data_IF_968290602029
#
_entry.id   IF_968290602029
#
_cell.length_a   1.000
_cell.length_b   1.000
_cell.length_c   1.000
_cell.angle_alpha   90.00
_cell.angle_beta   90.00
_cell.angle_gamma   90.00
#
_symmetry.space_group_name_H-M   'P 1'
#
loop_
_entity.id
_entity.type
_entity.pdbx_description
1 polymer ?
#
# COMPACT_ATOMS: atom_id res chain seq x y z
N UNK A 1 31.88 33.88 3.74
CA UNK A 1 31.37 32.44 3.76
C UNK A 1 30.04 31.81 4.70
N UNK A 2 30.10 32.08 5.51
CA UNK A 2 29.37 31.40 6.82
C UNK A 2 28.37 31.54 6.30
N UNK A 3 27.35 32.24 6.04
CA UNK A 3 25.81 32.48 5.19
C UNK A 3 25.80 31.81 4.43
N UNK A 4 26.49 31.17 3.51
CA UNK A 4 26.14 30.33 2.16
C UNK A 4 25.77 29.18 2.86
N UNK A 5 27.12 28.95 3.49
CA UNK A 5 26.74 26.80 4.18
C UNK A 5 25.70 26.89 4.96
N UNK A 6 25.30 28.03 6.06
CA UNK A 6 24.22 27.96 6.77
C UNK A 6 22.82 27.73 5.95
N UNK A 7 22.35 27.96 4.50
CA UNK A 7 21.61 27.85 3.52
C UNK A 7 21.67 26.54 3.20
N UNK A 8 22.95 25.65 2.73
CA UNK A 8 22.74 24.60 2.76
C UNK A 8 21.89 23.94 3.55
N UNK A 9 22.79 23.30 5.00
CA UNK A 9 22.33 22.75 5.78
C UNK A 9 20.22 22.71 6.16
N UNK A 10 20.11 24.60 5.78
CA UNK A 10 18.23 24.08 6.13
C UNK A 10 17.92 23.65 4.86
N UNK A 11 18.21 24.18 3.11
CA UNK A 11 17.95 23.23 2.59
C UNK A 11 17.49 21.88 2.38
N UNK A 12 18.96 21.15 3.15
CA UNK A 12 18.62 19.64 3.66
C UNK A 12 18.08 19.17 4.08
N UNK A 13 17.78 19.48 5.58
CA UNK A 13 17.08 19.21 6.20
C UNK A 13 15.26 19.03 5.91
N UNK A 14 15.10 20.49 5.16
CA UNK A 14 13.25 20.60 4.09
C UNK A 14 13.63 19.54 3.60
N UNK A 15 14.61 19.12 2.35
CA UNK A 15 14.50 17.89 1.69
C UNK A 15 14.24 16.44 2.24
N UNK A 16 14.81 16.29 3.81
CA UNK A 16 14.96 14.99 4.50
C UNK A 16 13.31 15.10 4.98
N UNK A 17 12.92 16.01 5.24
CA UNK A 17 11.36 16.16 5.92
C UNK A 17 10.61 15.85 4.41
N UNK A 18 10.64 16.71 3.98
CA UNK A 18 10.03 16.38 2.43
C UNK A 18 9.91 14.86 1.97
N UNK A 19 11.08 13.99 2.34
CA UNK A 19 10.65 12.60 1.82
C UNK A 19 10.45 11.84 2.86
N UNK A 20 10.50 11.97 4.13
CA UNK A 20 9.74 11.40 5.50
C UNK A 20 8.28 11.66 5.35
N UNK A 21 7.86 12.49 4.89
CA UNK A 21 6.36 13.32 4.88
C UNK A 21 6.11 12.30 3.53
N UNK A 22 6.87 12.35 2.93
CA UNK A 22 6.00 11.05 1.66
C UNK A 22 5.77 9.83 1.96
N UNK A 23 6.98 9.15 2.41
CA UNK A 23 6.62 7.86 3.15
C UNK A 23 5.53 8.00 3.48
N UNK A 24 5.41 8.82 4.31
CA UNK A 24 4.07 8.78 5.44
C UNK A 24 2.61 9.09 4.75
N UNK A 25 2.81 9.23 3.82
CA UNK A 25 1.28 9.92 2.82
C UNK A 25 1.50 8.40 2.01
N UNK A 26 2.53 7.40 1.70
CA UNK A 26 2.19 6.35 0.73
C UNK A 26 2.00 5.62 1.44
N UNK A 27 2.56 5.20 2.83
CA UNK A 27 2.07 3.95 3.34
C UNK A 27 1.04 3.64 3.79
N UNK A 28 0.00 3.29 3.02
CA UNK A 28 -1.19 2.84 3.43
C UNK A 28 -1.23 1.70 2.94
N UNK A 29 -1.58 0.70 3.52
CA UNK A 29 -1.72 -1.01 3.71
C UNK A 29 -2.95 -1.01 3.07
N UNK A 30 -2.90 -1.23 1.82
CA UNK A 30 -3.85 -1.36 0.73
C UNK A 30 -3.97 -3.07 0.47
N UNK A 31 -5.24 -3.41 1.26
CA UNK A 31 -5.31 -5.48 1.16
C UNK A 31 -5.29 -6.13 -0.46
N UNK A 32 -5.48 -5.07 -1.11
CA UNK A 32 -5.39 -5.35 -3.21
C UNK A 32 -4.18 -5.32 -3.30
N UNK A 33 -3.30 -4.66 -2.74
CA UNK A 33 -1.93 -4.20 -3.23
C UNK A 33 -1.09 -5.50 -2.83
N UNK A 34 -1.06 -5.81 -1.67
CA UNK A 34 -0.94 -7.00 -0.88
C UNK A 34 -1.05 -8.32 -1.56
N UNK A 35 -2.24 -8.33 -1.80
CA UNK A 35 -3.10 -9.50 -2.16
C UNK A 35 -2.44 -9.75 -3.29
N UNK A 36 -2.44 -8.54 -4.53
CA UNK A 36 -1.60 -8.53 -5.88
C UNK A 36 -0.37 -8.83 -6.18
N UNK A 37 0.54 -8.53 -5.14
CA UNK A 37 1.48 -8.53 -4.83
C UNK A 37 2.64 -9.63 -4.54
N UNK A 38 1.71 -10.33 -3.26
CA UNK A 38 2.32 -11.14 -2.44
C UNK A 38 1.27 -12.61 -2.27
N UNK A 39 0.18 -12.29 -3.11
CA UNK A 39 -0.97 -13.80 -3.10
C UNK A 39 -1.17 -14.29 -1.92
N UNK A 40 -1.53 -13.10 -0.97
CA UNK A 40 -1.24 -13.52 0.46
C UNK A 40 -2.46 -12.54 1.23
N UNK A 41 -3.72 -12.48 1.88
CA UNK A 41 -4.21 -11.79 2.39
C UNK A 41 -5.14 -12.88 3.48
N UNK A 42 -4.36 -13.51 4.41
CA UNK A 42 -4.60 -13.77 5.74
C UNK A 42 -5.53 -13.33 6.50
N UNK A 43 -6.51 -13.31 6.84
CA UNK A 43 -7.07 -12.29 8.06
C UNK A 43 -7.90 -10.48 7.17
N UNK A 44 -7.40 -10.84 5.96
CA UNK A 44 -7.69 -9.49 5.49
C UNK A 44 -9.00 -9.29 5.30
N UNK A 45 -9.46 -7.78 5.54
CA UNK A 45 -10.90 -7.91 5.27
C UNK A 45 -10.87 -7.02 3.47
N UNK A 46 -11.90 -7.60 2.75
CA UNK A 46 -11.89 -7.59 1.60
C UNK A 46 -13.56 -7.21 1.48
N UNK A 47 -14.46 -7.13 2.15
CA UNK A 47 -15.38 -7.06 1.98
C UNK A 47 -15.70 -5.95 1.14
N UNK A 48 -17.30 -6.47 0.03
CA UNK A 48 -17.31 -5.12 -0.39
C UNK A 48 -16.52 -5.07 -1.83
N UNK A 49 -15.91 -5.32 -1.80
CA UNK A 49 -14.74 -5.09 -3.39
C UNK A 49 -15.30 -5.86 -4.02
N UNK A 50 -14.85 -5.34 -5.48
CA UNK A 50 -14.60 -6.00 -6.55
C UNK A 50 -13.95 -6.21 -7.19
N UNK A 51 -13.68 -7.67 -7.12
CA UNK A 51 -12.38 -8.81 -7.53
C UNK A 51 -12.94 -10.07 -8.87
N UNK A 52 -13.81 -8.65 -9.83
CA UNK A 52 -14.34 -10.26 -10.84
C UNK A 52 -12.96 -10.11 -11.38
N UNK A 53 -13.14 -11.37 -12.25
CA UNK A 53 -11.86 -11.96 -13.23
C UNK A 53 -10.64 -11.37 -13.05
N UNK A 54 -10.23 -11.38 -10.80
CA UNK A 54 -9.01 -11.03 -10.97
C UNK A 54 -8.50 -12.62 -10.97
N UNK A 55 -7.43 -12.81 -11.02
CA UNK A 55 -6.06 -13.93 -10.55
C UNK A 55 -6.09 -13.85 -9.13
N UNK A 56 -6.53 -15.05 -8.47
CA UNK A 56 -6.71 -15.25 -7.18
C UNK A 56 -5.91 -16.87 -7.52
N UNK A 57 -5.45 -17.24 -8.25
CA UNK A 57 -4.79 -19.09 -8.35
C UNK A 57 -3.87 -18.52 -7.39
N UNK A 58 -3.42 -19.83 -6.26
CA UNK A 58 -2.67 -19.60 -5.35
C UNK A 58 -2.64 -18.68 -4.51
N UNK A 59 -3.57 -17.81 -4.43
CA UNK A 59 -3.63 -16.88 -3.51
C UNK A 59 -4.01 -17.45 -1.38
N UNK A 60 -3.50 -16.79 -0.80
CA UNK A 60 -3.98 -17.15 0.65
C UNK A 60 -4.50 -16.78 1.02
N UNK A 61 -6.57 -16.47 1.24
CA UNK A 61 -6.94 -15.92 1.36
C UNK A 61 -7.81 -16.48 3.33
N UNK A 62 -6.88 -17.59 3.46
CA UNK A 62 -7.43 -18.05 5.23
C UNK A 62 -8.02 -17.05 6.33
N UNK A 63 -9.06 -16.86 6.16
CA UNK A 63 -10.11 -16.43 7.53
C UNK A 63 -9.84 -14.80 6.98
N UNK A 64 -9.75 -14.58 5.77
CA UNK A 64 -10.08 -13.24 4.89
C UNK A 64 -11.97 -12.90 5.16
N UNK A 65 -12.34 -11.74 5.49
CA UNK A 65 -13.66 -10.93 4.83
C UNK A 65 -13.86 -11.07 3.51
N UNK A 66 -14.46 -12.00 3.16
CA UNK A 66 -14.86 -11.90 1.70
C UNK A 66 -16.46 -11.48 1.98
N UNK A 67 -17.13 -11.13 2.76
CA UNK A 67 -18.60 -10.51 2.71
C UNK A 67 -19.04 -9.56 1.45
N UNK A 68 -20.09 -10.38 0.48
CA UNK A 68 -20.27 -8.95 -0.48
C UNK A 68 -19.02 -8.58 -1.67
N UNK A 69 -18.19 -9.49 -1.40
CA UNK A 69 -17.10 -9.13 -2.59
C UNK A 69 -17.72 -9.69 -3.79
N UNK A 70 -17.38 -9.19 -4.78
CA UNK A 70 -17.43 -10.01 -6.29
C UNK A 70 -16.15 -10.75 -6.78
N UNK A 71 -16.64 -11.89 -6.91
CA UNK A 71 -15.76 -12.67 -7.12
C UNK A 71 -15.69 -13.39 -8.55
N UNK A 72 -16.85 -12.36 -9.49
CA UNK A 72 -17.65 -13.14 -10.60
C UNK A 72 -16.26 -13.13 -11.86
N UNK A 73 -16.06 -15.02 -12.56
CA UNK A 73 -14.65 -14.79 -12.84
C UNK A 73 -13.53 -14.76 -12.28
N UNK A 74 -13.29 -14.72 -11.23
CA UNK A 74 -12.05 -14.73 -10.47
C UNK A 74 -11.65 -16.42 -10.64
N UNK A 75 -10.06 -16.54 -10.87
CA UNK A 75 -9.43 -17.96 -10.98
C UNK A 75 -8.24 -18.44 -9.93
#
# INVERSE_FOLDING_TARGET
MKLRQSLIWVISLGLVALLGITWLIINQDNPLEQLRETKNCQNCNLAGLELSRYDLKGANLEKANLEGVNLAGAN
#
